data_IF_853078945003
#
_entry.id   IF_853078945003
#
_cell.length_a   1.000
_cell.length_b   1.000
_cell.length_c   1.000
_cell.angle_alpha   90.00
_cell.angle_beta   90.00
_cell.angle_gamma   90.00
#
_symmetry.space_group_name_H-M   'P 1'
#
loop_
_entity.id
_entity.type
_entity.pdbx_description
1 polymer ?
#
# COMPACT_ATOMS: atom_id res chain seq x y z
N UNK A 1 4.18 20.16 -12.52
CA UNK A 1 4.44 20.35 -11.36
C UNK A 1 4.45 19.00 -10.40
N UNK A 2 5.73 18.81 -9.66
CA UNK A 2 6.49 17.44 -9.93
C UNK A 2 5.43 16.74 -8.92
N UNK A 3 4.98 15.41 -9.19
CA UNK A 3 4.73 13.89 -8.39
C UNK A 3 5.06 13.54 -7.16
N UNK A 4 5.63 14.31 -6.73
CA UNK A 4 6.86 14.20 -5.43
C UNK A 4 5.75 14.75 -4.66
N UNK A 5 5.50 14.10 -2.81
CA UNK A 5 5.22 14.86 -2.12
C UNK A 5 5.71 15.74 -1.53
N UNK A 6 5.23 17.04 -1.43
CA UNK A 6 6.23 18.19 -0.97
C UNK A 6 5.21 18.84 0.21
N UNK A 7 6.14 18.05 1.08
CA UNK A 7 5.68 18.66 2.17
C UNK A 7 5.54 19.96 2.90
N UNK A 8 5.59 20.94 2.30
CA UNK A 8 5.82 22.39 1.66
C UNK A 8 4.55 22.80 1.74
N UNK A 9 4.07 22.36 0.37
CA UNK A 9 2.84 22.44 0.28
C UNK A 9 1.59 22.83 0.89
N UNK A 10 0.83 24.32 1.16
CA UNK A 10 -0.34 24.14 2.17
C UNK A 10 -1.43 23.31 1.29
N UNK A 11 -2.14 23.68 0.02
CA UNK A 11 -2.87 23.37 -0.32
C UNK A 11 -3.29 22.01 -0.71
N UNK A 12 -1.82 20.78 -0.45
CA UNK A 12 -2.16 19.66 -1.13
C UNK A 12 -1.86 18.49 0.36
N UNK A 13 -3.14 17.72 0.39
CA UNK A 13 -2.20 16.65 1.69
C UNK A 13 -1.02 16.49 1.76
N UNK A 14 -0.56 16.14 2.90
CA UNK A 14 0.86 15.37 2.81
C UNK A 14 0.51 13.64 2.08
N UNK A 15 1.18 12.77 1.54
CA UNK A 15 1.15 11.50 0.97
C UNK A 15 -0.17 11.90 0.43
N UNK A 16 -0.57 12.36 -0.85
CA UNK A 16 -1.60 12.63 -1.20
C UNK A 16 -1.25 11.00 -2.49
N UNK A 17 -2.04 10.11 -2.66
CA UNK A 17 -1.90 9.00 -3.40
C UNK A 17 -2.78 9.56 -4.34
N UNK A 18 -2.82 9.15 -6.10
CA UNK A 18 -3.45 8.93 -6.79
C UNK A 18 -4.00 7.32 -7.06
N UNK A 19 -4.80 7.01 -7.87
CA UNK A 19 -5.22 5.60 -8.12
C UNK A 19 -4.38 5.27 -8.77
N UNK A 20 -3.54 5.74 -9.63
CA UNK A 20 -2.31 5.51 -10.32
C UNK A 20 -1.39 4.85 -9.26
N UNK A 21 -1.44 5.22 -8.22
CA UNK A 21 -0.16 4.86 -7.35
C UNK A 21 0.75 5.58 -7.09
N UNK A 22 0.77 6.64 -7.86
CA UNK A 22 1.27 8.05 -7.78
C UNK A 22 1.07 8.81 -6.70
N UNK A 23 2.20 10.31 -6.36
CA UNK A 23 1.38 11.39 -5.68
C UNK A 23 1.08 12.47 -5.99
N UNK A 24 -0.17 12.89 -6.98
CA UNK A 24 -0.09 13.68 -7.94
C UNK A 24 -1.84 14.00 -7.58
N UNK A 25 -2.22 14.94 -7.65
CA UNK A 25 -3.95 15.15 -8.14
C UNK A 25 -4.64 14.04 -9.41
N UNK A 26 -5.65 13.54 -9.19
CA UNK A 26 -6.59 12.98 -10.47
C UNK A 26 -5.94 13.74 -11.90
N UNK A 27 -6.36 15.43 -11.62
CA UNK A 27 -6.05 15.95 -12.91
C UNK A 27 -4.91 16.97 -13.55
N UNK A 28 -3.84 15.81 -12.92
CA UNK A 28 -2.59 16.54 -13.21
C UNK A 28 -1.68 15.24 -13.96
N UNK A 29 -2.37 14.15 -14.48
CA UNK A 29 -1.91 12.89 -15.16
C UNK A 29 -1.67 13.59 -16.76
N UNK A 30 -1.36 14.31 -17.22
CA UNK A 30 -0.72 15.20 -18.57
C UNK A 30 0.44 16.19 -18.31
N UNK A 31 1.21 16.44 -17.00
CA UNK A 31 1.92 17.37 -16.36
C UNK A 31 3.28 16.29 -15.99
N UNK A 32 3.25 15.18 -16.30
CA UNK A 32 3.81 14.11 -15.57
C UNK A 32 5.68 14.48 -16.30
N UNK A 33 6.56 14.91 -15.51
CA UNK A 33 8.05 15.16 -16.03
C UNK A 33 8.82 14.17 -14.64
N UNK A 34 9.89 13.47 -15.72
CA UNK A 34 10.09 12.05 -14.71
C UNK A 34 10.94 13.00 -13.84
N UNK A 35 11.25 11.76 -12.78
CA UNK A 35 11.96 12.16 -11.79
C UNK A 35 12.79 10.99 -11.13
N UNK A 36 14.30 11.20 -10.87
CA UNK A 36 14.83 9.86 -10.32
C UNK A 36 14.32 9.29 -9.12
N UNK A 37 14.80 7.98 -9.23
CA UNK A 37 14.52 7.27 -7.64
C UNK A 37 14.91 7.73 -6.43
N UNK A 38 15.60 8.30 -6.57
CA UNK A 38 16.29 9.69 -5.27
C UNK A 38 15.63 10.08 -4.80
N UNK A 39 15.87 11.08 -5.67
CA UNK A 39 14.23 12.11 -5.71
C UNK A 39 13.26 12.20 -5.04
N UNK A 40 12.49 10.94 -5.57
CA UNK A 40 11.26 10.38 -4.83
C UNK A 40 11.23 9.90 -3.66
N UNK A 41 12.38 9.22 -3.23
CA UNK A 41 12.92 8.68 -1.84
C UNK A 41 13.44 10.00 -0.89
N UNK A 42 14.39 10.81 -1.59
CA UNK A 42 14.05 11.96 -0.66
C UNK A 42 12.77 13.12 -0.83
N UNK A 43 11.72 12.59 -1.53
CA UNK A 43 10.33 13.70 -0.90
C UNK A 43 9.80 13.25 -0.05
N UNK A 44 9.97 11.51 -0.14
CA UNK A 44 9.01 10.98 0.79
C UNK A 44 9.71 10.88 2.24
N UNK A 45 11.03 10.90 2.26
CA UNK A 45 11.66 11.07 3.62
C UNK A 45 10.95 12.42 4.26
N UNK A 46 11.21 13.39 3.43
CA UNK A 46 10.96 15.10 3.85
C UNK A 46 9.56 14.89 4.40
N UNK A 47 8.32 14.47 3.84
CA UNK A 47 7.15 14.31 3.82
C UNK A 47 6.82 13.21 5.11
N UNK A 48 7.48 12.33 5.64
CA UNK A 48 7.59 11.44 6.78
C UNK A 48 8.24 12.12 8.11
N UNK A 49 9.17 13.01 7.74
CA UNK A 49 9.33 13.64 8.83
C UNK A 49 8.46 15.34 9.46
N UNK A 50 8.18 15.98 8.08
CA UNK A 50 6.94 16.61 8.30
C UNK A 50 5.65 16.22 8.86
N UNK A 51 5.26 14.81 8.35
CA UNK A 51 4.19 14.60 8.90
C UNK A 51 4.63 14.10 10.53
N UNK A 52 5.73 13.52 10.87
CA UNK A 52 6.20 13.50 12.16
C UNK A 52 6.11 14.81 12.84
N UNK A 53 6.48 15.92 12.89
CA UNK A 53 6.26 17.43 13.15
C UNK A 53 5.05 17.30 13.46
N UNK A 54 4.22 16.95 12.72
CA UNK A 54 2.94 18.15 11.97
C UNK A 54 1.64 16.98 11.98
N UNK A 55 1.31 16.21 13.57
CA UNK A 55 0.58 14.57 12.98
C UNK A 55 -0.46 15.23 12.22
N UNK A 56 -1.36 16.02 12.38
CA UNK A 56 -2.78 16.79 11.98
C UNK A 56 -2.36 17.71 11.00
N UNK A 57 -2.73 17.57 10.07
CA UNK A 57 -2.56 18.27 8.78
C UNK A 57 -2.79 19.57 8.69
N UNK A 58 -4.19 20.01 9.17
CA UNK A 58 -4.64 20.95 9.65
C UNK A 58 -3.67 21.88 10.35
N UNK A 59 -3.01 21.49 10.79
CA UNK A 59 -2.05 22.25 11.71
C UNK A 59 -0.87 22.96 11.12
N UNK A 60 -0.45 21.75 10.46
CA UNK A 60 0.93 22.08 9.19
C UNK A 60 0.42 23.06 8.46
N UNK A 61 -1.08 22.93 7.90
CA UNK A 61 -1.53 24.08 6.91
C UNK A 61 -1.87 24.93 7.18
N UNK A 62 -1.72 25.18 8.60
CA UNK A 62 -1.99 26.61 9.19
C UNK A 62 -0.69 27.32 9.53
N UNK A 63 0.00 26.68 9.70
CA UNK A 63 1.67 26.66 9.76
C UNK A 63 2.50 27.63 8.69
N UNK A 64 2.33 26.49 7.69
CA UNK A 64 2.81 26.96 6.47
C UNK A 64 2.21 28.13 5.65
N UNK A 65 1.08 28.56 5.55
CA UNK A 65 0.06 29.89 5.53
C UNK A 65 0.34 30.90 6.58
N UNK A 66 1.02 31.27 7.64
CA UNK A 66 1.52 31.46 8.57
C UNK A 66 2.57 32.26 8.25
N UNK A 67 3.49 31.66 8.19
CA UNK A 67 5.13 31.40 8.15
C UNK A 67 5.74 31.53 6.53
N UNK A 68 4.91 30.61 5.74
CA UNK A 68 6.03 30.33 4.17
C UNK A 68 6.19 29.67 3.88
N UNK A 69 6.31 29.14 2.98
CA UNK A 69 6.91 27.36 2.38
C UNK A 69 8.44 27.71 3.28
N UNK A 70 9.30 28.90 2.13
CA UNK A 70 10.66 28.88 2.59
C UNK A 70 11.04 28.72 4.31
N UNK A 71 10.42 29.76 4.84
CA UNK A 71 10.63 29.87 5.97
C UNK A 71 10.30 28.59 7.07
N UNK A 72 9.41 27.58 6.48
CA UNK A 72 9.13 26.44 7.02
C UNK A 72 10.08 26.10 7.12
N UNK A 73 10.60 25.62 5.59
CA UNK A 73 11.92 24.96 5.34
C UNK A 73 12.94 24.81 5.88
N UNK A 74 13.56 26.15 6.37
CA UNK A 74 14.76 26.75 6.42
C UNK A 74 14.62 26.61 8.30
N UNK A 75 12.79 27.07 8.96
CA UNK A 75 13.23 26.34 10.60
C UNK A 75 12.94 24.94 10.61
N UNK A 76 12.64 24.00 10.05
CA UNK A 76 12.59 22.12 9.96
C UNK A 76 14.47 22.08 10.21
N UNK A 77 15.43 22.60 9.22
CA UNK A 77 16.36 22.25 8.54
C UNK A 77 17.21 22.51 9.42
N UNK A 78 16.62 23.98 10.41
CA UNK A 78 17.41 24.44 11.59
C UNK A 78 17.13 23.51 13.05
N UNK A 79 16.21 22.54 12.69
CA UNK A 79 16.24 21.95 14.16
C UNK A 79 16.59 20.31 13.75
N UNK A 80 16.65 19.96 13.06
CA UNK A 80 17.10 18.79 12.52
C UNK A 80 17.76 18.62 10.94
N UNK A 81 18.83 17.93 11.39
CA UNK A 81 19.96 17.69 10.38
C UNK A 81 19.43 16.92 9.11
N UNK A 82 18.67 17.42 8.49
CA UNK A 82 18.03 16.64 7.18
C UNK A 82 19.07 16.43 6.11
N UNK A 83 20.15 16.97 5.53
CA UNK A 83 21.57 16.68 4.95
C UNK A 83 21.90 15.42 5.24
N UNK A 84 22.10 15.16 6.80
CA UNK A 84 22.65 13.95 7.63
C UNK A 84 21.49 13.37 7.22
N UNK A 85 20.73 13.01 7.96
CA UNK A 85 19.64 11.98 7.86
C UNK A 85 19.89 11.47 6.40
N UNK A 86 19.64 12.53 5.31
CA UNK A 86 19.54 11.87 3.55
C UNK A 86 20.80 11.07 3.38
N UNK A 87 22.15 11.49 3.82
CA UNK A 87 23.29 11.06 4.18
C UNK A 87 23.25 9.42 4.70
N UNK A 88 22.49 9.51 5.97
CA UNK A 88 22.29 8.30 6.51
C UNK A 88 21.79 7.36 6.23
N UNK A 89 20.61 7.57 5.22
CA UNK A 89 19.62 6.83 4.29
C UNK A 89 19.82 6.64 3.09
N UNK A 90 20.98 7.15 2.15
CA UNK A 90 21.33 6.61 1.21
C UNK A 90 23.03 5.20 1.50
N UNK A 91 22.75 5.23 2.84
CA UNK A 91 23.83 4.10 3.30
C UNK A 91 22.87 2.56 3.42
N UNK A 92 23.05 2.14 2.03
CA UNK A 92 22.66 0.40 2.38
C UNK A 92 22.52 -0.20 3.39
N UNK A 93 21.76 0.14 4.46
CA UNK A 93 21.82 -0.56 5.79
C UNK A 93 21.87 -2.11 5.30
N UNK A 94 22.01 -3.22 6.09
CA UNK A 94 22.05 -4.33 6.09
C UNK A 94 20.45 -4.49 6.37
N UNK A 95 19.94 -5.72 5.75
CA UNK A 95 18.50 -5.88 5.95
C UNK A 95 17.99 -6.30 6.85
N UNK A 96 17.24 -6.12 7.90
CA UNK A 96 16.90 -6.17 9.45
C UNK A 96 16.20 -7.41 9.44
N UNK A 97 15.50 -7.70 8.38
CA UNK A 97 15.19 -9.36 8.52
C UNK A 97 15.24 -9.44 7.48
N UNK A 98 15.92 -11.01 6.77
CA UNK A 98 16.07 -12.02 5.71
C UNK A 98 15.45 -12.78 5.46
N UNK A 99 15.19 -13.53 6.46
CA UNK A 99 13.97 -14.91 6.41
C UNK A 99 12.22 -14.30 6.51
N UNK A 100 12.01 -14.29 5.71
CA UNK A 100 10.39 -13.93 5.35
C UNK A 100 9.28 -15.12 5.56
N UNK A 101 8.23 -15.19 6.06
CA UNK A 101 7.26 -16.12 6.02
C UNK A 101 6.09 -15.35 4.88
N UNK A 102 6.23 -15.61 3.62
CA UNK A 102 4.38 -15.18 2.84
C UNK A 102 3.68 -16.21 3.08
N UNK A 103 2.51 -15.48 3.16
CA UNK A 103 1.20 -16.21 2.66
C UNK A 103 0.43 -16.19 1.93
N UNK A 104 -0.25 -16.87 1.22
CA UNK A 104 -1.14 -16.66 -0.12
C UNK A 104 -1.90 -17.33 0.01
N UNK A 105 -2.94 -17.57 -0.93
CA UNK A 105 -3.93 -18.37 -1.67
C UNK A 105 -3.91 -18.50 -2.56
N UNK A 106 -3.85 -20.06 -3.09
CA UNK A 106 -3.44 -20.46 -4.46
C UNK A 106 -4.40 -20.35 -6.07
N UNK A 107 -4.07 -18.55 -6.04
CA UNK A 107 -5.29 -18.49 -7.51
C UNK A 107 -4.25 -17.37 -8.12
N UNK A 108 -4.49 -17.47 -9.37
CA UNK A 108 -3.77 -16.56 -10.61
C UNK A 108 -3.56 -15.09 -10.26
N UNK A 109 -3.93 -14.69 -9.19
CA UNK A 109 -3.48 -13.44 -8.59
C UNK A 109 -2.02 -13.14 -7.37
N UNK A 110 -1.69 -14.84 -7.43
CA UNK A 110 -0.49 -14.86 -6.37
C UNK A 110 0.45 -14.95 -7.61
N UNK A 111 0.30 -14.82 -8.43
CA UNK A 111 1.59 -15.30 -9.18
C UNK A 111 2.87 -14.50 -9.28
N UNK A 112 2.98 -12.94 -8.92
CA UNK A 112 3.94 -12.59 -8.84
C UNK A 112 4.51 -12.58 -7.91
N UNK A 113 4.39 -13.34 -6.39
CA UNK A 113 4.83 -13.56 -5.23
C UNK A 113 5.66 -15.13 -5.21
N UNK A 114 4.68 -16.23 -6.11
CA UNK A 114 4.54 -17.59 -6.71
C UNK A 114 6.24 -17.61 -7.41
N UNK A 115 5.80 -16.96 -8.36
CA UNK A 115 6.79 -17.03 -9.64
C UNK A 115 8.65 -16.15 -9.12
N UNK A 116 8.62 -15.08 -8.01
CA UNK A 116 9.47 -14.51 -7.47
C UNK A 116 10.65 -15.26 -6.98
N UNK A 117 10.48 -16.60 -6.17
CA UNK A 117 11.57 -17.33 -6.08
C UNK A 117 11.79 -18.03 -7.21
N UNK A 118 11.82 -18.99 -8.07
CA UNK A 118 12.24 -19.40 -9.21
C UNK A 118 12.82 -18.69 -10.41
N UNK A 119 12.58 -17.18 -10.12
CA UNK A 119 13.20 -16.27 -11.01
C UNK A 119 14.07 -15.72 -10.16
N UNK A 120 14.18 -16.08 -9.01
CA UNK A 120 15.29 -15.30 -8.13
C UNK A 120 15.70 -14.24 -7.79
N UNK A 121 14.22 -13.57 -7.90
CA UNK A 121 14.30 -11.91 -7.56
C UNK A 121 13.94 -11.82 -6.05
N UNK A 122 13.20 -12.80 -4.98
CA UNK A 122 13.92 -12.79 -3.48
C UNK A 122 15.18 -12.63 -3.17
N UNK A 123 16.24 -13.46 -3.86
CA UNK A 123 17.30 -13.58 -3.74
C UNK A 123 18.15 -12.58 -3.77
N UNK A 124 17.80 -11.81 -5.43
CA UNK A 124 18.69 -10.61 -5.62
C UNK A 124 18.37 -9.38 -5.13
N UNK A 125 17.33 -9.34 -3.92
CA UNK A 125 17.16 -8.67 -2.77
C UNK A 125 17.54 -9.13 -1.62
N UNK A 126 17.97 -10.53 -1.45
CA UNK A 126 19.29 -10.62 -0.57
C UNK A 126 18.01 -11.18 0.66
N UNK A 127 16.85 -11.73 0.63
CA UNK A 127 15.99 -12.40 0.71
C UNK A 127 15.79 -13.58 1.28
N UNK A 128 15.22 -14.45 1.93
CA UNK A 128 15.21 -15.96 1.93
C UNK A 128 13.73 -15.94 2.27
N UNK A 129 12.60 -16.11 1.60
CA UNK A 129 11.74 -16.28 1.50
C UNK A 129 10.26 -17.69 1.34
N UNK A 130 9.92 -18.51 2.50
CA UNK A 130 9.09 -19.47 2.35
C UNK A 130 7.93 -18.87 2.46
N UNK A 131 7.42 -19.67 1.42
CA UNK A 131 5.64 -19.24 0.61
C UNK A 131 5.28 -20.33 1.11
N UNK A 132 3.65 -19.71 2.03
CA UNK A 132 2.81 -20.81 2.60
C UNK A 132 1.85 -20.32 1.75
N UNK A 133 1.31 -21.31 1.28
CA UNK A 133 -0.32 -21.70 0.82
C UNK A 133 -1.01 -22.06 1.93
N UNK A 134 -2.24 -21.45 2.10
CA UNK A 134 -3.46 -21.15 2.86
C UNK A 134 -4.70 -21.85 1.93
N UNK A 135 -5.63 -22.45 3.02
CA UNK A 135 -6.81 -23.03 2.49
C UNK A 135 -7.88 -21.78 2.39
N UNK A 136 -8.08 -20.21 2.85
CA UNK A 136 -8.70 -19.63 3.08
C UNK A 136 -8.80 -18.29 3.49
N UNK A 137 -9.39 -17.62 3.41
CA UNK A 137 -8.77 -15.85 3.78
C UNK A 137 -9.35 -15.80 4.83
N UNK A 138 -10.10 -16.60 6.01
CA UNK A 138 -9.67 -15.94 7.59
C UNK A 138 -8.19 -16.83 7.23
N UNK A 139 -7.91 -17.54 7.10
CA UNK A 139 -6.82 -18.35 7.57
C UNK A 139 -5.24 -17.18 7.39
N UNK A 140 -5.65 -16.83 6.37
CA UNK A 140 -4.38 -15.90 5.97
C UNK A 140 -4.46 -14.58 6.86
N UNK A 141 -6.17 -14.34 7.39
CA UNK A 141 -6.13 -13.17 8.63
C UNK A 141 -5.63 -13.21 9.39
N UNK A 142 -6.09 -14.67 10.24
CA UNK A 142 -5.68 -15.03 11.68
C UNK A 142 -4.08 -15.41 11.56
N UNK A 143 -3.59 -15.95 10.72
CA UNK A 143 -2.15 -16.11 10.44
C UNK A 143 -1.01 -14.73 10.74
N UNK A 144 -1.50 -13.34 10.02
CA UNK A 144 -0.92 -12.54 9.86
C UNK A 144 -1.33 -11.46 11.21
N UNK A 145 -2.23 -12.09 11.65
CA UNK A 145 -2.75 -11.32 13.44
C UNK A 145 -1.81 -11.75 14.22
N UNK A 146 -1.34 -13.64 14.22
CA UNK A 146 -0.53 -13.86 14.95
C UNK A 146 0.64 -14.18 14.44
N UNK A 147 1.11 -13.44 13.63
CA UNK A 147 2.51 -12.69 13.20
C UNK A 147 3.16 -14.58 12.54
N UNK A 148 2.24 -15.39 12.13
CA UNK A 148 2.40 -16.66 11.72
C UNK A 148 3.45 -16.36 10.17
N UNK A 149 3.22 -14.81 10.02
CA UNK A 149 3.32 -14.50 8.75
C UNK A 149 4.09 -13.45 8.85
N UNK A 150 4.97 -12.91 8.00
CA UNK A 150 5.44 -11.41 7.86
C UNK A 150 4.46 -10.57 7.09
N UNK A 151 3.99 -11.15 5.82
CA UNK A 151 3.01 -10.45 4.69
C UNK A 151 2.28 -11.66 3.98
N UNK A 152 1.03 -11.00 3.67
CA UNK A 152 0.64 -11.64 2.82
C UNK A 152 -0.31 -11.41 1.86
N UNK A 153 -0.95 -12.18 0.67
CA UNK A 153 -1.73 -11.79 -0.43
C UNK A 153 -2.88 -11.89 0.24
N UNK A 154 -3.45 -10.57 -0.11
CA UNK A 154 -4.80 -10.16 0.59
C UNK A 154 -5.92 -9.97 -0.53
N UNK A 155 -7.56 -10.05 -0.08
CA UNK A 155 -8.36 -9.41 -1.01
C UNK A 155 -8.16 -7.48 -0.34
N UNK A 156 -7.85 -6.77 -1.47
CA UNK A 156 -7.98 -5.46 -1.23
C UNK A 156 -8.94 -4.53 0.19
N UNK A 157 -9.68 -4.49 0.19
CA UNK A 157 -10.44 -4.66 1.50
C UNK A 157 -9.88 -5.30 2.95
N UNK A 158 -9.70 -6.27 2.42
CA UNK A 158 -9.06 -6.82 3.88
C UNK A 158 -7.79 -6.24 4.86
N UNK A 159 -6.87 -5.75 4.48
CA UNK A 159 -6.47 -5.13 5.40
C UNK A 159 -6.54 -3.81 6.17
N UNK A 160 -7.63 -3.08 5.35
CA UNK A 160 -8.10 -1.83 6.00
C UNK A 160 -9.39 -2.18 6.96
N UNK A 161 -10.25 -3.29 6.58
CA UNK A 161 -11.27 -4.05 7.77
C UNK A 161 -10.11 -4.30 9.00
N UNK A 162 -9.43 -4.94 8.75
CA UNK A 162 -8.79 -5.31 10.11
C UNK A 162 -7.75 -4.44 10.53
N UNK A 163 -7.27 -3.14 10.21
CA UNK A 163 -6.73 -2.31 10.51
C UNK A 163 -7.87 -1.57 11.09
N UNK A 164 -8.94 -1.34 10.85
CA UNK A 164 -10.41 -0.72 11.46
C UNK A 164 -11.29 -1.67 12.82
N UNK A 165 -10.24 -3.08 13.27
CA UNK A 165 -11.34 -4.14 13.78
C UNK A 165 -12.16 -4.41 13.31
N UNK A 166 -12.60 -4.43 12.14
CA UNK A 166 -13.70 -4.96 11.43
C UNK A 166 -13.88 -6.40 11.22
N UNK A 167 -14.67 -7.68 12.11
CA UNK A 167 -14.73 -8.78 11.47
C UNK A 167 -13.26 -9.60 12.44
N UNK A 168 -12.34 -8.82 13.11
CA UNK A 168 -10.82 -9.33 13.90
C UNK A 168 -10.76 -7.88 14.82
N UNK A 169 -9.84 -8.95 15.97
CA UNK A 169 -9.26 -7.61 16.80
C UNK A 169 -8.00 -6.81 15.72
N UNK A 170 -8.43 -5.36 16.10
CA UNK A 170 -7.46 -4.63 15.06
C UNK A 170 -5.84 -4.75 15.36
N UNK A 171 -5.58 -4.18 13.95
CA UNK A 171 -4.12 -4.36 13.71
C UNK A 171 -4.05 -3.97 12.43
N UNK A 172 -2.92 -2.88 12.63
CA UNK A 172 -1.99 -2.11 11.90
C UNK A 172 -1.78 -2.40 10.50
N UNK A 173 -2.04 -2.46 9.78
CA UNK A 173 -1.71 -3.04 7.88
C UNK A 173 -1.67 -1.89 7.32
N UNK A 174 -0.30 -2.48 6.75
CA UNK A 174 0.14 -1.57 5.32
C UNK A 174 -0.08 -2.54 4.14
N UNK A 175 -0.65 -1.40 3.20
CA UNK A 175 -0.58 -2.78 2.04
C UNK A 175 0.77 -2.33 1.00
N UNK A 176 1.69 -2.92 0.63
CA UNK A 176 2.56 -2.89 -0.25
C UNK A 176 2.24 -2.41 -1.53
N UNK A 177 1.65 -3.44 -2.11
CA UNK A 177 1.42 -3.51 -4.03
C UNK A 177 0.00 -4.26 -4.09
N UNK A 178 -0.19 -3.92 -5.80
CA UNK A 178 -1.70 -4.69 -5.66
C UNK A 178 -0.76 -5.43 -6.81
N UNK A 179 -1.39 -6.83 -6.35
CA UNK A 179 -0.63 -8.00 -7.33
C UNK A 179 -1.38 -7.79 -8.92
N UNK A 180 -2.52 -7.62 -8.75
CA UNK A 180 -3.32 -7.44 -10.05
C UNK A 180 -4.71 -6.26 -9.95
N UNK A 181 -4.81 -6.83 -11.45
CA UNK A 181 -6.16 -5.64 -11.77
C UNK A 181 -6.94 -6.99 -12.38
N UNK A 182 -8.47 -7.05 -12.34
CA UNK A 182 -9.14 -7.93 -13.06
C UNK A 182 -8.41 -9.24 -12.92
N UNK A 183 -9.14 -10.45 -13.82
CA UNK A 183 -9.19 -11.77 -13.71
C UNK A 183 -9.87 -12.54 -13.02
N UNK A 184 -10.86 -11.73 -11.96
CA UNK A 184 -12.49 -12.44 -11.74
C UNK A 184 -13.35 -12.76 -12.54
N UNK A 185 -14.32 -13.51 -11.95
CA UNK A 185 -15.71 -13.66 -12.82
C UNK A 185 -16.92 -13.66 -11.86
N UNK A 186 -18.16 -13.33 -12.13
CA UNK A 186 -19.06 -14.07 -11.50
C UNK A 186 -19.79 -15.01 -12.23
N UNK A 187 -19.75 -16.27 -11.50
CA UNK A 187 -20.33 -17.71 -12.50
C UNK A 187 -21.97 -17.85 -12.42
N UNK A 188 -22.46 -18.17 -13.28
CA UNK A 188 -23.92 -18.65 -12.75
C UNK A 188 -23.36 -20.60 -13.08
N UNK A 189 -24.50 -21.44 -12.48
CA UNK A 189 -24.87 -22.65 -12.40
C UNK A 189 -24.88 -22.98 -13.51
N UNK A 190 -24.73 -24.45 -14.88
CA UNK A 190 -24.91 -23.92 -15.90
C UNK A 190 -26.41 -24.66 -16.26
N UNK A 191 -27.64 -25.18 -15.06
CA UNK A 191 -28.78 -24.97 -15.20
C UNK A 191 -29.34 -23.42 -15.35
N UNK A 192 -28.78 -22.08 -14.87
CA UNK A 192 -29.32 -21.43 -15.38
C UNK A 192 -28.64 -20.04 -17.04
N UNK A 193 -28.08 -20.86 -17.68
CA UNK A 193 -27.60 -20.42 -18.88
C UNK A 193 -28.31 -19.60 -19.83
N UNK A 194 -29.52 -19.66 -19.86
CA UNK A 194 -30.60 -18.93 -20.61
C UNK A 194 -30.86 -17.57 -19.82
N UNK A 195 -30.32 -17.66 -18.48
CA UNK A 195 -31.52 -16.75 -17.53
C UNK A 195 -30.72 -15.15 -17.14
N UNK A 196 -30.40 -14.48 -18.45
CA UNK A 196 -29.46 -13.65 -18.31
C UNK A 196 -29.88 -12.35 -18.13
N UNK A 197 -31.44 -12.52 -17.62
CA UNK A 197 -31.79 -11.38 -16.88
C UNK A 197 -31.86 -10.91 -15.38
N UNK A 198 -31.40 -10.11 -14.60
CA UNK A 198 -31.40 -10.34 -13.40
C UNK A 198 -32.69 -10.05 -12.79
N UNK A 199 -33.31 -9.95 -13.50
CA UNK A 199 -34.74 -9.48 -13.01
C UNK A 199 -35.26 -10.91 -12.45
N UNK A 200 -35.06 -11.55 -12.75
CA UNK A 200 -35.24 -13.42 -12.71
C UNK A 200 -34.50 -14.18 -11.98
N UNK A 201 -33.67 -13.42 -11.20
CA UNK A 201 -32.64 -13.77 -10.05
C UNK A 201 -33.21 -13.96 -8.25
N UNK A 202 -34.53 -13.31 -8.49
CA UNK A 202 -35.50 -13.58 -7.35
C UNK A 202 -34.98 -15.29 -6.73
N UNK A 203 -34.88 -15.34 -5.13
CA UNK A 203 -34.45 -16.30 -4.74
C UNK A 203 -33.00 -16.58 -4.89
N UNK A 204 -32.36 -16.52 -5.38
CA UNK A 204 -30.76 -17.05 -6.20
C UNK A 204 -29.92 -16.63 -4.76
N UNK A 205 -29.05 -17.58 -4.58
CA UNK A 205 -27.75 -17.29 -3.51
C UNK A 205 -26.95 -16.88 -4.25
N UNK A 206 -26.24 -15.43 -3.68
CA UNK A 206 -24.70 -15.32 -4.11
C UNK A 206 -23.81 -15.53 -3.26
N UNK A 207 -23.00 -16.41 -3.72
CA UNK A 207 -21.99 -16.86 -2.39
C UNK A 207 -20.49 -15.89 -2.95
N UNK A 208 -20.02 -15.61 -2.27
CA UNK A 208 -18.91 -14.55 -1.82
C UNK A 208 -17.82 -15.36 -1.56
N UNK A 209 -16.42 -14.90 -1.93
CA UNK A 209 -15.34 -15.77 -1.21
C UNK A 209 -15.14 -15.53 0.37
N UNK A 210 -15.14 -14.07 0.93
CA UNK A 210 -15.19 -13.74 2.26
C UNK A 210 -16.17 -12.61 2.60
N UNK A 211 -16.71 -12.29 4.00
CA UNK A 211 -16.81 -11.31 3.88
C UNK A 211 -15.75 -9.95 3.68
N UNK A 212 -16.10 -8.99 3.20
CA UNK A 212 -15.46 -8.13 3.21
C UNK A 212 -14.51 -8.01 1.58
N UNK A 213 -14.98 -9.70 0.65
CA UNK A 213 -14.35 -9.50 -0.67
C UNK A 213 -14.85 -8.62 -2.15
N UNK A 214 -16.02 -7.77 -1.88
CA UNK A 214 -16.40 -7.14 -2.75
C UNK A 214 -16.91 -5.48 -1.88
#
# INVERSE_FOLDING_TARGET
MSNAPDAYDADRPLMLRCACGQDHAPGEHALQAPRSAEEHSLSFMEASLVKAIFPVDRVRRSFLRAVGANTARAAIASLLPLSSLQAMAQEKRPLEKKDLKIGFIAITCATPLIMADPLGFYKKEGLNVQLNKTAGWALIRDKMINKEHDASHFLSPMPLAMSMGLGSNQVAMNDATIQNTNGQAITLHARHKNNRDPKNWKGMKCAVPFEYSM
#
